data_IF_737011751704
#
_entry.id   IF_737011751704
#
_cell.length_a   1.000
_cell.length_b   1.000
_cell.length_c   1.000
_cell.angle_alpha   90.00
_cell.angle_beta   90.00
_cell.angle_gamma   90.00
#
_symmetry.space_group_name_H-M   'P 1'
#
loop_
_entity.id
_entity.type
_entity.pdbx_description
1 polymer ?
#
# COMPACT_ATOMS: atom_id res chain seq x y z
N UNK A 1 -21.38 -16.02 17.08
CA UNK A 1 -22.44 -16.47 15.79
C UNK A 1 -21.18 -16.79 14.85
N UNK A 2 -21.43 -18.02 14.51
CA UNK A 2 -20.29 -18.77 13.66
C UNK A 2 -21.04 -19.16 12.45
N UNK A 3 -20.57 -19.05 11.60
CA UNK A 3 -21.34 -19.45 10.04
C UNK A 3 -20.31 -20.12 9.15
N UNK A 4 -20.55 -21.84 9.27
CA UNK A 4 -19.69 -22.54 8.43
C UNK A 4 -20.23 -22.34 6.88
N UNK A 5 -19.75 -22.75 5.86
CA UNK A 5 -20.37 -23.30 4.26
C UNK A 5 -19.63 -24.16 3.51
N UNK A 6 -20.09 -25.12 3.51
CA UNK A 6 -19.29 -26.34 2.95
C UNK A 6 -19.88 -26.53 1.43
N UNK A 7 -19.39 -27.25 0.62
CA UNK A 7 -18.30 -27.30 -0.46
C UNK A 7 -19.12 -27.27 -1.74
N UNK A 8 -17.63 -26.87 -2.76
CA UNK A 8 -18.32 -26.75 -4.03
C UNK A 8 -17.73 -25.60 -4.43
N UNK A 9 -17.51 -25.09 -5.61
CA UNK A 9 -17.12 -25.75 -6.80
C UNK A 9 -15.59 -25.11 -7.62
N UNK A 10 -14.74 -25.88 -7.85
CA UNK A 10 -13.60 -25.15 -8.51
C UNK A 10 -14.27 -25.00 -10.39
N UNK A 11 -13.74 -23.76 -10.69
CA UNK A 11 -13.94 -23.39 -11.55
C UNK A 11 -13.56 -21.59 -11.74
N UNK A 12 -12.45 -21.64 -12.65
CA UNK A 12 -12.11 -20.51 -13.76
C UNK A 12 -12.89 -19.01 -13.79
N UNK A 13 -12.39 -18.32 -13.67
CA UNK A 13 -12.59 -17.13 -13.85
C UNK A 13 -12.28 -16.54 -15.03
N UNK A 14 -12.19 -16.55 -16.09
CA UNK A 14 -11.04 -16.25 -17.55
C UNK A 14 -10.91 -14.83 -17.18
N UNK A 15 -10.21 -14.41 -18.24
CA UNK A 15 -10.09 -13.10 -17.60
C UNK A 15 -11.01 -12.57 -19.16
N UNK A 16 -11.47 -11.12 -19.02
CA UNK A 16 -12.19 -10.96 -20.45
C UNK A 16 -11.78 -9.45 -20.75
N UNK A 17 -10.20 -9.41 -21.22
CA UNK A 17 -9.61 -7.87 -21.40
C UNK A 17 -8.86 -8.23 -22.21
N UNK A 18 -9.29 -9.63 -23.45
CA UNK A 18 -8.54 -9.29 -25.26
C UNK A 18 -9.48 -9.12 -25.98
N UNK A 19 -9.50 -7.89 -26.41
CA UNK A 19 -10.52 -7.29 -27.78
C UNK A 19 -10.07 -5.78 -28.14
N UNK A 20 -9.02 -5.45 -28.19
CA UNK A 20 -8.63 -4.60 -29.63
C UNK A 20 -7.68 -4.47 -30.48
N UNK A 21 -7.53 -5.49 -31.32
CA UNK A 21 -6.16 -5.47 -31.95
C UNK A 21 -6.56 -4.84 -33.13
N UNK A 22 -5.46 -3.75 -33.81
CA UNK A 22 -5.26 -3.89 -34.66
C UNK A 22 -3.77 -3.16 -35.40
N UNK A 23 -3.27 -4.04 -36.06
CA UNK A 23 -2.15 -3.56 -36.77
C UNK A 23 -0.82 -3.37 -36.30
N UNK A 24 0.19 -4.55 -36.53
CA UNK A 24 1.42 -4.73 -36.51
C UNK A 24 1.77 -4.00 -37.97
N UNK A 25 2.96 -3.08 -38.00
CA UNK A 25 3.75 -3.23 -39.45
C UNK A 25 4.93 -3.21 -38.94
N UNK A 26 5.83 -4.36 -39.36
CA UNK A 26 7.09 -4.60 -39.54
C UNK A 26 7.91 -3.78 -40.47
N UNK A 27 9.10 -3.30 -40.26
CA UNK A 27 9.83 -2.14 -40.74
C UNK A 27 11.47 -2.08 -39.82
N UNK A 28 12.49 -3.37 -40.82
CA UNK A 28 13.59 -2.56 -39.63
C UNK A 28 14.43 -1.73 -40.89
N UNK A 29 15.13 -0.82 -40.23
CA UNK A 29 16.68 -0.26 -40.16
C UNK A 29 16.57 1.10 -40.71
N UNK A 30 17.98 1.36 -39.39
CA UNK A 30 18.73 2.46 -39.47
C UNK A 30 18.84 3.52 -38.86
N UNK A 31 19.52 4.03 -38.35
CA UNK A 31 19.64 5.63 -37.15
C UNK A 31 20.43 5.50 -36.41
N UNK A 32 22.20 6.20 -35.76
CA UNK A 32 22.70 6.05 -35.09
C UNK A 32 22.13 7.83 -35.03
N UNK A 33 22.83 8.33 -33.45
CA UNK A 33 22.69 9.65 -33.10
C UNK A 33 21.44 9.94 -32.49
N UNK A 34 21.81 10.59 -31.05
CA UNK A 34 22.60 10.75 -30.02
C UNK A 34 22.06 11.75 -29.03
N UNK A 35 22.37 11.62 -27.76
CA UNK A 35 21.87 12.81 -26.81
C UNK A 35 21.01 12.07 -25.46
N UNK A 36 21.25 11.80 -24.70
CA UNK A 36 20.53 12.15 -23.44
C UNK A 36 20.19 10.90 -22.52
N UNK A 37 20.80 10.10 -22.16
CA UNK A 37 20.92 9.66 -21.17
C UNK A 37 20.85 10.10 -19.42
N UNK A 38 20.00 10.49 -19.56
CA UNK A 38 19.55 10.70 -17.63
C UNK A 38 18.35 9.82 -17.70
N UNK A 39 18.26 8.57 -17.76
CA UNK A 39 17.09 7.61 -16.97
C UNK A 39 17.85 6.23 -15.97
N UNK A 40 17.88 6.89 -14.88
CA UNK A 40 18.73 5.65 -14.44
C UNK A 40 17.67 4.20 -13.67
N UNK A 41 16.92 3.71 -15.34
CA UNK A 41 16.22 2.67 -14.79
C UNK A 41 17.53 1.80 -14.99
N UNK A 42 17.64 0.83 -14.19
CA UNK A 42 18.36 -0.30 -13.72
C UNK A 42 17.72 -1.56 -14.44
N UNK A 43 17.35 -1.62 -15.79
CA UNK A 43 16.76 -2.92 -15.99
C UNK A 43 17.88 -3.58 -16.48
N UNK A 44 18.08 -4.84 -15.39
CA UNK A 44 18.94 -5.89 -15.84
C UNK A 44 19.25 -6.94 -14.87
N UNK A 45 18.91 -6.43 -13.52
CA UNK A 45 18.83 -7.76 -12.80
C UNK A 45 17.81 -7.99 -12.11
N UNK A 46 16.35 -8.92 -11.65
CA UNK A 46 16.72 -8.70 -10.29
C UNK A 46 17.17 -7.63 -9.13
N UNK A 47 17.12 -7.33 -8.38
CA UNK A 47 18.38 -6.45 -7.68
C UNK A 47 18.22 -7.84 -6.18
N UNK A 48 19.56 -8.11 -5.96
CA UNK A 48 19.99 -9.32 -5.49
C UNK A 48 19.66 -9.16 -4.02
N UNK A 49 19.30 -8.00 -3.48
CA UNK A 49 18.37 -8.14 -1.93
C UNK A 49 16.92 -8.48 -2.47
N UNK A 50 16.04 -8.54 -3.76
CA UNK A 50 14.50 -8.81 -4.04
C UNK A 50 15.44 -10.45 -3.98
N UNK A 51 15.80 -11.57 -4.58
CA UNK A 51 16.20 -12.11 -4.20
C UNK A 51 16.72 -12.86 -3.20
N UNK A 52 17.70 -12.34 -2.49
CA UNK A 52 17.46 -12.91 -1.35
C UNK A 52 16.41 -13.00 -0.27
N UNK A 53 15.54 -12.00 -0.23
CA UNK A 53 14.30 -11.89 0.07
C UNK A 53 13.55 -13.18 -0.34
N UNK A 54 13.27 -13.17 -2.00
CA UNK A 54 12.77 -14.03 -1.89
C UNK A 54 13.38 -15.90 -1.67
N UNK A 55 14.37 -15.49 -1.33
CA UNK A 55 14.81 -17.10 -1.31
C UNK A 55 14.83 -17.14 0.31
N UNK A 56 14.10 -16.67 1.37
CA UNK A 56 14.12 -17.30 2.78
C UNK A 56 12.11 -16.28 2.54
N UNK A 57 12.02 -16.92 4.12
CA UNK A 57 11.07 -16.76 5.00
C UNK A 57 10.56 -15.02 5.17
N UNK A 58 9.30 -14.63 4.21
CA UNK A 58 8.83 -13.69 4.71
C UNK A 58 9.37 -13.09 6.35
N UNK A 59 8.75 -13.66 7.28
CA UNK A 59 9.02 -13.49 8.20
C UNK A 59 10.53 -12.83 9.03
N UNK A 60 11.57 -13.30 7.91
CA UNK A 60 12.97 -12.71 8.31
C UNK A 60 12.99 -11.57 7.36
N UNK A 61 12.44 -11.15 6.85
CA UNK A 61 13.03 -9.77 5.91
C UNK A 61 13.16 -8.72 6.76
N UNK A 62 14.25 -8.30 6.25
CA UNK A 62 14.68 -7.41 7.15
C UNK A 62 14.24 -5.80 6.55
N UNK A 63 13.90 -4.73 6.99
CA UNK A 63 13.52 -3.40 6.61
C UNK A 63 14.06 -3.07 5.42
N UNK A 64 15.19 -3.16 5.09
CA UNK A 64 15.82 -2.79 3.56
C UNK A 64 15.21 -4.05 2.26
N UNK A 65 15.29 -5.49 2.74
CA UNK A 65 14.89 -6.05 2.19
C UNK A 65 12.80 -6.09 2.07
N UNK A 66 12.10 -5.37 2.81
CA UNK A 66 11.10 -5.30 3.01
C UNK A 66 10.67 -3.91 1.66
N UNK A 67 11.51 -2.95 2.07
CA UNK A 67 11.58 -1.27 0.74
C UNK A 67 12.05 -2.54 -0.92
N UNK A 68 13.38 -3.09 -0.55
CA UNK A 68 13.51 -3.43 -2.03
C UNK A 68 12.20 -4.56 -2.62
N UNK A 69 11.41 -5.34 -2.16
CA UNK A 69 10.60 -6.32 -2.49
C UNK A 69 9.24 -5.05 -2.84
N UNK A 70 9.01 -4.16 -1.70
CA UNK A 70 7.89 -2.92 -2.25
C UNK A 70 8.48 -2.23 -3.57
N UNK A 71 9.69 -1.89 -3.76
CA UNK A 71 10.34 -1.04 -4.78
C UNK A 71 9.84 -1.97 -6.18
N UNK A 72 9.87 -3.16 -5.91
CA UNK A 72 10.09 -4.15 -6.88
C UNK A 72 9.17 -4.33 -7.66
N UNK A 73 8.35 -4.59 -6.47
CA UNK A 73 6.55 -4.36 -6.85
C UNK A 73 5.49 -3.70 -7.24
N UNK A 74 6.53 -1.89 -7.01
CA UNK A 74 5.71 -0.73 -7.34
C UNK A 74 5.80 -0.68 -8.83
N UNK A 75 7.17 -1.75 -9.24
CA UNK A 75 7.28 -1.09 -10.83
C UNK A 75 7.28 -2.70 -11.55
N UNK A 76 6.74 -3.53 -11.03
CA UNK A 76 6.82 -4.66 -11.82
C UNK A 76 5.34 -5.16 -11.57
N UNK A 77 4.54 -4.67 -10.82
CA UNK A 77 3.30 -5.33 -10.36
C UNK A 77 3.19 -6.91 -9.94
N UNK A 78 2.20 -7.89 -10.55
CA UNK A 78 2.47 -9.17 -10.29
C UNK A 78 3.57 -9.90 -10.99
N UNK A 79 4.21 -9.23 -12.06
CA UNK A 79 5.30 -9.94 -12.71
C UNK A 79 6.72 -9.84 -12.00
N UNK A 80 6.20 -9.12 -10.55
CA UNK A 80 7.71 -9.61 -9.34
C UNK A 80 7.83 -10.65 -9.40
N UNK A 81 9.00 -10.90 -9.27
CA UNK A 81 9.02 -12.50 -8.70
C UNK A 81 8.98 -12.39 -6.93
N UNK A 82 8.95 -11.24 -6.36
CA UNK A 82 8.30 -11.19 -4.74
C UNK A 82 6.93 -11.07 -4.43
N UNK A 83 5.79 -10.96 -5.72
CA UNK A 83 4.50 -10.64 -5.58
C UNK A 83 3.85 -12.04 -4.43
N UNK A 84 4.41 -13.25 -5.63
CA UNK A 84 3.28 -14.41 -4.91
C UNK A 84 3.78 -14.38 -3.34
N UNK A 85 5.06 -14.28 -2.36
CA UNK A 85 5.76 -13.94 -1.49
C UNK A 85 5.00 -13.50 -0.61
N UNK A 86 4.97 -12.14 -0.90
CA UNK A 86 4.41 -10.92 -0.29
C UNK A 86 2.72 -11.55 -0.58
N UNK A 87 2.55 -11.56 -1.40
CA UNK A 87 0.95 -12.64 -1.51
C UNK A 87 0.78 -13.03 -0.03
N UNK A 88 1.19 -14.64 -0.27
CA UNK A 88 1.16 -15.45 0.98
C UNK A 88 1.57 -14.79 1.72
N UNK A 89 2.26 -14.03 2.32
CA UNK A 89 3.06 -13.75 3.71
C UNK A 89 1.63 -12.54 4.66
N UNK A 90 0.92 -11.94 3.42
CA UNK A 90 -0.52 -10.77 4.07
C UNK A 90 -1.74 -11.89 3.63
N UNK A 91 -2.01 -13.00 3.44
CA UNK A 91 -2.91 -13.88 3.82
C UNK A 91 -2.69 -14.70 4.96
N UNK A 92 -0.99 -15.03 5.45
CA UNK A 92 -0.88 -15.63 6.66
C UNK A 92 -0.98 -14.62 7.97
N UNK A 93 -0.93 -13.48 7.38
CA UNK A 93 -1.26 -12.54 8.23
C UNK A 93 0.39 -12.14 9.08
N UNK A 94 1.56 -12.85 8.05
CA UNK A 94 2.99 -12.54 9.01
C UNK A 94 3.50 -11.27 9.58
N UNK A 95 3.82 -11.24 10.76
CA UNK A 95 3.97 -10.62 11.29
C UNK A 95 5.60 -9.85 11.86
N UNK A 96 5.71 -8.27 11.28
CA UNK A 96 7.16 -8.27 11.29
C UNK A 96 7.02 -7.10 12.42
N UNK A 97 8.16 -6.77 13.18
CA UNK A 97 8.86 -5.82 14.23
C UNK A 97 9.70 -4.85 14.25
N UNK A 98 9.83 -3.40 14.74
CA UNK A 98 10.43 -2.79 14.97
C UNK A 98 10.23 -2.16 16.19
N UNK A 99 11.89 -1.77 16.83
CA UNK A 99 11.77 -1.04 18.08
C UNK A 99 11.70 0.30 17.57
N UNK A 100 10.42 0.83 18.66
CA UNK A 100 10.42 2.43 18.45
C UNK A 100 11.48 3.17 18.81
N UNK A 101 11.61 4.72 19.34
CA UNK A 101 12.52 5.18 20.05
C UNK A 101 12.42 5.08 21.50
N UNK A 102 10.71 4.46 21.96
CA UNK A 102 10.29 4.99 23.52
C UNK A 102 10.97 3.86 23.74
N UNK A 103 11.61 2.67 23.07
CA UNK A 103 12.14 0.85 23.35
C UNK A 103 11.02 0.26 23.30
N UNK A 104 9.72 0.32 23.03
CA UNK A 104 8.75 -0.29 23.03
C UNK A 104 8.44 -1.19 21.30
N UNK A 105 8.34 -1.98 21.30
CA UNK A 105 8.02 -2.84 19.87
C UNK A 105 6.56 -2.20 19.04
N UNK A 106 6.77 -1.91 18.30
CA UNK A 106 5.79 -2.27 17.15
C UNK A 106 5.58 -3.28 16.44
N UNK A 107 4.24 -4.14 16.25
CA UNK A 107 4.49 -5.13 15.41
C UNK A 107 3.47 -4.73 14.48
N UNK A 108 3.67 -5.15 13.10
CA UNK A 108 3.49 -4.73 11.89
C UNK A 108 2.97 -6.24 10.62
N UNK A 109 2.37 -5.95 9.99
CA UNK A 109 1.89 -6.81 8.70
C UNK A 109 1.28 -6.59 7.51
N UNK A 110 1.56 -7.08 6.36
CA UNK A 110 0.84 -6.67 5.26
C UNK A 110 -0.71 -6.86 5.33
N UNK A 111 -1.20 -5.50 4.56
CA UNK A 111 -2.52 -5.50 4.29
C UNK A 111 -2.98 -4.93 2.85
N UNK A 112 -1.83 -4.50 2.03
CA UNK A 112 -2.01 -4.42 0.83
C UNK A 112 -0.95 -4.84 -0.31
N UNK A 113 -0.95 -4.77 -1.42
CA UNK A 113 0.04 -4.91 -2.44
C UNK A 113 -0.25 -4.52 -3.70
N UNK A 114 0.44 -3.22 -3.89
CA UNK A 114 0.36 -2.47 -4.97
C UNK A 114 -1.21 -1.83 -5.52
N UNK A 115 -1.49 -1.52 -3.88
CA UNK A 115 -3.04 -0.30 -3.84
C UNK A 115 -2.98 0.61 -3.76
N UNK A 116 -2.55 1.18 -3.31
CA UNK A 116 -2.51 2.55 -2.25
C UNK A 116 -1.28 3.69 -3.15
N UNK A 117 -2.13 4.67 -4.03
CA UNK A 117 -1.45 5.70 -5.14
C UNK A 117 -0.22 6.41 -4.10
N UNK A 118 1.37 6.58 -4.76
CA UNK A 118 2.44 7.30 -4.27
C UNK A 118 1.92 8.58 -4.30
N UNK A 119 2.14 9.38 -3.19
CA UNK A 119 1.90 10.89 -3.19
C UNK A 119 2.37 11.62 -4.08
N UNK A 120 3.70 11.33 -5.15
CA UNK A 120 4.66 11.69 -5.74
C UNK A 120 3.98 11.51 -7.23
N UNK A 121 2.95 10.84 -7.66
CA UNK A 121 2.90 10.41 -9.15
C UNK A 121 3.10 9.24 -9.46
N UNK A 122 4.01 8.90 -8.75
CA UNK A 122 5.16 7.74 -9.75
C UNK A 122 4.59 6.57 -10.25
N UNK A 123 3.15 6.09 -9.29
CA UNK A 123 2.53 4.94 -9.42
C UNK A 123 2.22 4.66 -8.31
N UNK A 124 2.17 3.23 -8.08
CA UNK A 124 1.40 2.73 -6.42
C UNK A 124 2.18 2.05 -5.65
N UNK A 125 2.15 2.51 -4.64
CA UNK A 125 2.91 1.75 -3.18
C UNK A 125 3.09 0.10 -3.52
N UNK A 126 3.74 -0.81 -3.43
CA UNK A 126 4.25 -1.91 -3.50
C UNK A 126 3.59 -2.71 -2.47
N UNK A 127 3.91 -2.35 -1.59
CA UNK A 127 3.38 -3.01 -0.08
C UNK A 127 2.60 -1.80 0.58
N UNK A 128 1.29 -2.31 1.63
CA UNK A 128 0.70 -1.52 2.27
C UNK A 128 0.81 -2.45 4.10
N UNK A 129 0.92 -1.76 4.85
CA UNK A 129 1.47 -2.20 6.11
C UNK A 129 0.00 -1.65 7.07
N UNK A 130 -0.28 -2.84 8.12
CA UNK A 130 -1.13 -2.19 8.74
C UNK A 130 -0.37 -2.81 10.01
N UNK A 131 -0.19 -1.79 11.42
CA UNK A 131 0.47 -1.99 12.94
C UNK A 131 -0.82 -3.09 13.41
N UNK A 132 0.01 -3.99 14.37
CA UNK A 132 -1.00 -4.82 14.89
C UNK A 132 -0.76 -5.00 16.54
N UNK A 133 0.31 -4.05 17.00
CA UNK A 133 0.28 -3.87 18.48
C UNK A 133 -0.32 -2.85 18.64
N UNK A 134 -0.83 -2.69 20.26
CA UNK A 134 -1.92 -1.51 20.87
C UNK A 134 -1.35 -0.60 21.14
N UNK A 135 -0.03 -0.17 21.33
CA UNK A 135 1.26 0.29 22.16
C UNK A 135 0.80 1.80 21.86
N UNK A 136 0.49 2.27 20.25
CA UNK A 136 0.08 3.13 20.42
C UNK A 136 -1.53 3.82 20.30
N UNK A 137 -1.64 4.75 21.41
CA UNK A 137 -2.82 5.52 21.53
C UNK A 137 -3.52 6.88 21.08
N UNK A 138 -3.69 7.76 20.98
CA UNK A 138 -4.03 8.68 20.88
C UNK A 138 -5.65 9.01 20.45
N UNK A 139 -6.48 10.19 21.19
CA UNK A 139 -7.88 10.61 20.26
C UNK A 139 -7.99 11.09 19.20
N UNK A 140 -8.81 10.92 18.25
CA UNK A 140 -8.61 11.66 17.13
C UNK A 140 -8.89 13.04 16.98
N UNK A 141 -9.60 13.84 18.18
CA UNK A 141 -9.38 15.26 18.05
C UNK A 141 -9.64 15.80 19.97
N UNK A 142 -9.44 16.60 20.25
CA UNK A 142 -9.46 16.77 21.99
C UNK A 142 -11.11 17.27 22.20
N UNK A 143 -11.97 17.68 21.05
CA UNK A 143 -13.72 17.74 21.30
C UNK A 143 -14.34 16.75 20.16
N UNK A 144 -15.73 16.35 20.62
CA UNK A 144 -16.48 15.40 20.12
C UNK A 144 -16.84 15.82 18.93
N UNK A 145 -16.47 16.50 17.86
CA UNK A 145 -16.17 17.04 16.34
C UNK A 145 -15.80 16.55 15.26
N UNK A 146 -16.23 16.06 14.35
CA UNK A 146 -16.44 15.69 13.49
C UNK A 146 -15.66 16.96 12.11
N UNK A 147 -15.50 18.09 12.77
CA UNK A 147 -14.97 19.77 11.98
C UNK A 147 -13.56 19.33 11.53
N UNK A 148 -13.52 19.29 9.84
CA UNK A 148 -12.42 19.33 9.26
C UNK A 148 -12.11 18.28 8.53
N UNK A 149 -13.16 17.05 9.69
CA UNK A 149 -12.41 15.39 9.08
C UNK A 149 -11.26 15.50 9.18
N UNK A 150 -10.69 14.40 8.35
CA UNK A 150 -9.46 13.46 8.69
C UNK A 150 -8.39 14.73 8.57
N UNK A 151 -8.38 15.60 7.51
CA UNK A 151 -7.37 16.45 6.86
C UNK A 151 -7.01 17.41 8.10
N UNK A 152 -8.04 17.72 9.26
CA UNK A 152 -8.11 19.01 10.10
C UNK A 152 -8.16 18.03 11.44
N UNK A 153 -7.52 16.82 11.54
CA UNK A 153 -7.70 16.02 12.72
C UNK A 153 -6.17 16.37 13.37
N UNK A 154 -6.91 16.29 14.79
CA UNK A 154 -5.57 16.28 15.76
C UNK A 154 -4.74 15.03 15.53
N UNK A 155 -5.51 13.93 15.25
CA UNK A 155 -4.73 12.50 15.49
C UNK A 155 -3.54 12.31 14.32
N UNK A 156 -4.44 13.10 12.59
CA UNK A 156 -3.63 13.04 11.50
C UNK A 156 -1.93 13.78 11.29
N UNK A 157 -2.04 14.60 12.53
CA UNK A 157 -0.84 15.92 12.32
C UNK A 157 -0.21 14.87 13.19
N UNK A 158 -0.32 14.12 14.87
CA UNK A 158 0.64 13.09 15.27
C UNK A 158 1.14 12.22 14.04
N UNK A 159 0.19 11.50 13.43
CA UNK A 159 0.86 10.45 12.92
C UNK A 159 1.26 10.80 11.63
N UNK A 160 1.26 11.85 11.25
CA UNK A 160 2.35 12.33 9.65
C UNK A 160 3.49 13.11 9.89
N UNK A 161 3.48 14.01 11.29
CA UNK A 161 4.88 15.32 11.24
C UNK A 161 4.82 15.43 12.87
N UNK A 162 3.97 14.50 13.81
CA UNK A 162 4.00 14.81 15.25
C UNK A 162 4.62 13.75 15.97
N UNK A 163 4.15 13.54 17.62
CA UNK A 163 4.30 12.76 18.42
C UNK A 163 4.34 11.35 18.00
N UNK A 164 3.48 10.91 17.03
CA UNK A 164 3.45 9.44 16.83
C UNK A 164 4.15 9.06 15.80
N UNK A 165 4.72 9.57 14.72
CA UNK A 165 5.82 9.86 13.92
C UNK A 165 7.04 10.12 13.93
N UNK A 166 7.12 10.48 15.40
CA UNK A 166 8.36 10.66 16.11
C UNK A 166 8.80 9.57 16.71
N UNK A 167 7.75 8.63 16.96
CA UNK A 167 8.69 7.04 17.29
C UNK A 167 9.09 6.52 16.61
N UNK A 168 8.92 6.27 15.75
CA UNK A 168 9.34 5.66 14.41
C UNK A 168 11.31 5.45 14.25
N UNK A 169 11.78 4.54 14.20
CA UNK A 169 13.09 4.99 14.04
C UNK A 169 13.25 5.88 12.83
N UNK A 170 14.75 6.55 12.81
CA UNK A 170 15.13 7.26 11.34
C UNK A 170 15.05 6.47 10.22
N UNK A 171 15.57 5.00 10.62
CA UNK A 171 15.99 4.15 9.08
C UNK A 171 14.78 3.66 8.82
N UNK A 172 13.36 3.63 9.80
CA UNK A 172 11.63 3.08 9.39
C UNK A 172 11.21 4.49 8.60
N UNK A 173 11.74 5.59 8.70
CA UNK A 173 10.81 7.10 8.19
C UNK A 173 11.35 7.55 7.27
N UNK A 174 13.23 6.79 6.80
CA UNK A 174 13.20 7.12 5.65
C UNK A 174 13.02 5.98 4.42
N UNK A 175 11.81 5.01 4.65
CA UNK A 175 12.09 3.76 4.14
C UNK A 175 10.20 3.79 3.37
N UNK A 176 9.76 4.95 4.57
CA UNK A 176 8.11 5.01 4.11
C UNK A 176 7.37 6.28 3.36
N UNK A 177 7.26 5.42 2.49
CA UNK A 177 6.67 6.68 1.01
C UNK A 177 5.60 7.18 1.55
N UNK A 178 4.89 8.58 1.42
CA UNK A 178 3.85 9.32 1.78
C UNK A 178 2.38 8.96 0.67
N UNK A 179 1.57 7.91 0.40
CA UNK A 179 0.68 8.05 -0.29
C UNK A 179 -1.16 9.21 -0.25
N UNK A 180 -1.89 9.00 -1.40
CA UNK A 180 -2.65 9.55 -1.84
C UNK A 180 -4.04 9.20 -0.77
N UNK A 181 -4.27 9.67 0.37
CA UNK A 181 -5.37 9.29 0.38
C UNK A 181 -6.85 9.71 0.38
N UNK A 182 -7.58 8.96 -0.10
CA UNK A 182 -9.64 10.13 0.34
C UNK A 182 -10.15 9.89 1.42
N UNK A 183 -10.64 11.00 1.65
CA UNK A 183 -11.35 10.71 3.07
C UNK A 183 -13.30 11.57 2.72
N UNK A 184 -14.24 11.19 3.03
CA UNK A 184 -15.52 10.79 2.90
C UNK A 184 -15.24 11.60 4.81
N UNK A 185 -15.58 13.50 4.46
CA UNK A 185 -15.97 13.87 5.40
C UNK A 185 -17.12 14.27 5.97
N UNK A 186 -18.16 14.06 5.26
CA UNK A 186 -19.40 13.79 5.97
C UNK A 186 -19.58 12.14 7.03
N UNK A 187 -20.80 12.17 7.53
CA UNK A 187 -20.83 11.27 8.20
C UNK A 187 -21.65 10.12 7.46
N UNK A 188 -22.11 9.49 7.94
CA UNK A 188 -22.94 8.11 7.53
C UNK A 188 -24.42 8.64 7.18
N UNK A 189 -24.94 7.90 6.23
CA UNK A 189 -26.24 8.19 5.80
C UNK A 189 -27.07 8.66 4.59
N UNK A 190 -27.82 9.15 4.01
CA UNK A 190 -28.14 10.05 2.75
C UNK A 190 -27.48 10.43 2.23
N UNK A 191 -26.68 11.55 2.63
CA UNK A 191 -25.97 12.24 2.16
C UNK A 191 -24.56 12.12 1.93
N UNK A 192 -24.17 10.92 2.30
CA UNK A 192 -23.10 10.42 2.08
C UNK A 192 -22.81 9.94 0.29
N UNK A 193 -24.00 9.45 -0.39
CA UNK A 193 -23.84 9.31 -1.75
C UNK A 193 -22.83 10.41 -2.61
N UNK A 194 -23.05 11.47 -2.19
CA UNK A 194 -22.88 12.71 -3.06
C UNK A 194 -21.85 14.02 -2.35
N UNK A 195 -20.85 13.12 -1.49
CA UNK A 195 -20.14 14.07 -0.55
C UNK A 195 -18.73 13.89 -1.78
N UNK A 196 -18.25 14.68 -1.44
CA UNK A 196 -17.06 15.86 -1.87
C UNK A 196 -16.19 14.68 -1.32
N UNK A 197 -14.91 14.13 -1.24
CA UNK A 197 -13.95 13.38 -1.11
C UNK A 197 -12.45 14.63 -0.93
N UNK A 198 -11.83 14.41 0.23
CA UNK A 198 -10.97 15.38 0.30
C UNK A 198 -9.40 14.26 -0.13
N UNK A 199 -8.79 15.13 -0.86
CA UNK A 199 -7.33 13.86 -0.87
C UNK A 199 -6.22 14.64 -0.09
N UNK A 200 -5.87 13.88 1.14
CA UNK A 200 -4.46 13.79 1.52
C UNK A 200 -3.36 13.29 1.30
N UNK A 201 -2.10 14.05 1.93
CA UNK A 201 -0.78 13.00 1.67
C UNK A 201 -0.20 12.30 2.87
N UNK A 202 -0.33 11.30 3.19
CA UNK A 202 -0.07 10.93 4.36
C UNK A 202 0.85 9.47 4.35
N UNK A 203 2.06 9.72 5.10
CA UNK A 203 3.00 8.47 5.66
C UNK A 203 1.51 7.51 6.33
N UNK A 204 1.19 7.77 7.55
CA UNK A 204 0.52 6.94 8.30
C UNK A 204 -0.86 7.38 8.32
N UNK A 205 -1.96 6.65 8.30
CA UNK A 205 -3.29 6.73 8.19
C UNK A 205 -4.03 5.78 8.73
N UNK A 206 -5.21 5.79 9.01
CA UNK A 206 -6.28 4.92 9.33
C UNK A 206 -6.96 4.10 8.37
N UNK A 207 -7.59 2.66 8.72
CA UNK A 207 -8.18 2.33 7.89
C UNK A 207 -9.23 2.67 7.67
N UNK A 208 -9.50 2.56 6.35
CA UNK A 208 -10.97 2.54 6.11
C UNK A 208 -12.24 2.22 6.07
N UNK A 209 -13.04 2.63 6.37
CA UNK A 209 -14.22 1.44 7.13
C UNK A 209 -14.63 0.53 5.76
N UNK A 210 -14.28 1.09 4.24
CA UNK A 210 -14.23 -0.06 3.05
C UNK A 210 -13.22 -1.11 3.42
N UNK A 211 -12.27 -0.72 3.65
CA UNK A 211 -10.79 -1.67 3.78
C UNK A 211 -11.17 -2.79 4.88
N UNK A 212 -12.44 -2.48 5.78
CA UNK A 212 -12.47 -3.58 6.75
C UNK A 212 -14.18 -4.32 6.95
N UNK A 213 -14.91 -3.69 5.96
CA UNK A 213 -15.91 -4.26 5.71
C UNK A 213 -16.12 -4.63 4.55
N UNK A 214 -16.05 -6.11 4.03
CA UNK A 214 -15.69 -6.92 2.57
C UNK A 214 -17.66 -6.72 1.69
N UNK A 215 -18.68 -6.56 2.90
CA UNK A 215 -19.78 -6.07 1.98
C UNK A 215 -19.94 -4.80 1.79
N UNK A 216 -18.84 -3.80 1.44
CA UNK A 216 -18.90 -2.39 0.92
C UNK A 216 -17.85 -2.45 -0.27
N UNK A 217 -18.52 -1.32 -1.43
CA UNK A 217 -17.56 -0.93 -2.50
C UNK A 217 -16.41 -0.50 -2.21
N UNK A 218 -15.08 -1.37 -3.13
CA UNK A 218 -13.85 -1.17 -2.75
C UNK A 218 -12.86 0.03 -3.54
N UNK A 219 -13.94 0.14 -4.37
CA UNK A 219 -13.35 1.64 -5.38
C UNK A 219 -14.77 2.73 -5.43
N UNK A 220 -14.11 3.98 -5.25
CA UNK A 220 -15.34 4.86 -5.27
C UNK A 220 -16.57 5.17 -6.22
N UNK A 221 -16.08 4.25 -7.56
CA UNK A 221 -16.91 4.77 -8.57
C UNK A 221 -17.92 3.86 -8.23
N UNK A 222 -18.20 2.83 -7.49
CA UNK A 222 -18.64 1.57 -7.16
C UNK A 222 -19.91 2.41 -5.78
N UNK A 223 -19.39 3.60 -5.26
CA UNK A 223 -20.46 4.35 -4.33
C UNK A 223 -21.17 5.21 -5.32
#
# INVERSE_FOLDING_TARGET
MIVFAGPGVVGAIRNQFNLVGNTVNNGTTGGVEGGGATGGGSTGADSATVQAAVAKDAKDWSLGEQEAVAEDIAAKGEASPAYAKARAAMDAGTKFSVKLTNGQTLEYRIIGINHDDLADGSGKAGLTFLTTSAGIKSRMNAKNTSYRGWEGSELRKKMNSGEIWNLMPADFQSKVKSVKKLTNNVGGGSDNKNAAVTATTDKLFLLSYSEIDDTLPKNLSDW
#
